data_IF_387756654512
#
_entry.id   IF_387756654512
#
_cell.length_a   1.000
_cell.length_b   1.000
_cell.length_c   1.000
_cell.angle_alpha   90.00
_cell.angle_beta   90.00
_cell.angle_gamma   90.00
#
_symmetry.space_group_name_H-M   'P 1'
#
loop_
_entity.id
_entity.type
_entity.pdbx_description
1 polymer ?
#
# COMPACT_ATOMS: atom_id res chain seq x y z
N UNK A 1 4.39 16.82 -4.33
CA UNK A 1 5.15 18.09 -3.38
C UNK A 1 4.14 18.46 -2.70
N UNK A 2 3.10 17.73 -2.39
CA UNK A 2 1.67 18.52 -2.05
C UNK A 2 1.62 17.52 -0.87
N UNK A 3 1.65 17.52 0.34
CA UNK A 3 1.31 16.92 1.70
C UNK A 3 2.35 17.09 2.79
N UNK A 4 2.69 18.23 3.06
CA UNK A 4 3.84 18.15 4.50
C UNK A 4 2.64 19.07 5.47
N UNK A 5 1.50 18.82 5.57
CA UNK A 5 0.39 19.50 6.92
C UNK A 5 1.33 19.67 8.10
N UNK A 6 2.02 18.71 8.35
CA UNK A 6 2.99 18.94 9.67
C UNK A 6 3.96 19.81 9.38
N UNK A 7 4.34 20.57 8.76
CA UNK A 7 4.96 21.28 8.10
C UNK A 7 4.26 22.77 7.99
N UNK A 8 3.26 22.72 7.49
CA UNK A 8 2.09 23.74 7.89
C UNK A 8 1.94 23.98 9.15
N UNK A 9 1.41 22.76 9.90
CA UNK A 9 1.30 22.80 11.47
C UNK A 9 2.53 23.65 12.25
N UNK A 10 3.36 23.12 12.08
CA UNK A 10 4.57 23.45 12.67
C UNK A 10 4.91 25.11 12.56
N UNK A 11 4.89 25.47 11.21
CA UNK A 11 4.46 26.96 10.60
C UNK A 11 4.03 27.66 10.94
N UNK A 12 2.54 27.50 11.21
CA UNK A 12 1.43 28.16 11.73
C UNK A 12 1.46 28.00 13.50
N UNK A 13 2.24 26.76 13.89
CA UNK A 13 2.66 26.79 15.54
C UNK A 13 3.61 27.88 15.51
N UNK A 14 4.93 28.26 14.55
CA UNK A 14 6.02 29.21 14.71
C UNK A 14 5.41 30.79 14.72
N UNK A 15 4.53 30.74 13.65
CA UNK A 15 3.64 32.30 13.63
C UNK A 15 3.29 32.74 14.71
N UNK A 16 2.11 31.46 15.27
CA UNK A 16 1.10 31.93 16.44
C UNK A 16 1.92 32.26 17.60
N UNK A 17 3.23 31.76 18.00
CA UNK A 17 3.49 31.71 19.44
C UNK A 17 4.93 32.32 18.82
N UNK A 18 5.23 33.61 19.04
CA UNK A 18 6.93 34.29 19.03
C UNK A 18 8.13 33.54 18.87
N UNK A 19 8.90 33.31 18.78
CA UNK A 19 10.24 32.34 19.12
C UNK A 19 10.64 32.40 20.74
N UNK A 20 10.34 33.68 21.33
CA UNK A 20 11.08 33.77 22.45
C UNK A 20 10.07 33.15 23.44
N UNK A 21 8.49 33.57 23.41
CA UNK A 21 7.16 33.13 23.91
C UNK A 21 7.04 31.50 23.82
N UNK A 22 7.36 31.27 22.49
CA UNK A 22 7.25 29.66 21.97
C UNK A 22 8.33 28.59 23.24
N UNK A 23 10.00 29.40 23.37
CA UNK A 23 10.81 28.33 24.08
C UNK A 23 10.71 28.80 25.10
N UNK A 24 10.15 29.62 26.19
CA UNK A 24 9.85 29.66 27.61
C UNK A 24 8.46 28.80 27.29
N UNK A 25 6.86 28.54 26.55
CA UNK A 25 6.41 27.89 26.83
C UNK A 25 6.76 26.66 26.81
N UNK A 26 7.54 26.02 25.46
CA UNK A 26 7.86 24.46 25.35
C UNK A 26 8.65 24.27 26.42
N UNK A 27 9.90 25.36 27.48
CA UNK A 27 10.33 24.60 28.77
C UNK A 27 9.14 24.46 29.23
N UNK A 28 8.23 25.10 29.73
CA UNK A 28 6.96 25.21 30.87
C UNK A 28 6.50 23.84 30.45
N UNK A 29 6.27 23.27 29.48
CA UNK A 29 5.64 22.10 28.87
C UNK A 29 6.25 20.70 28.98
N UNK A 30 7.69 20.60 29.27
CA UNK A 30 8.39 19.30 29.51
C UNK A 30 8.32 18.67 30.56
N UNK A 31 8.01 19.05 31.48
CA UNK A 31 7.60 17.85 32.44
C UNK A 31 6.04 17.44 32.62
N UNK A 32 5.14 18.21 31.57
CA UNK A 32 4.11 17.28 31.05
C UNK A 32 4.35 16.28 30.15
N UNK A 33 5.43 16.43 29.11
CA UNK A 33 6.00 15.89 28.10
C UNK A 33 5.54 14.25 28.38
N UNK A 34 5.20 13.16 28.38
CA UNK A 34 4.61 11.85 28.68
C UNK A 34 5.97 10.84 28.44
N UNK A 35 6.32 11.37 27.16
CA UNK A 35 7.13 10.29 26.15
C UNK A 35 8.93 10.72 26.96
N UNK A 36 9.29 10.53 27.91
CA UNK A 36 10.66 10.35 28.12
C UNK A 36 11.21 8.77 28.08
N UNK A 37 12.12 8.39 27.54
CA UNK A 37 12.72 7.40 26.96
C UNK A 37 14.26 7.49 27.12
N UNK A 38 14.63 6.80 28.21
CA UNK A 38 16.11 6.43 28.51
C UNK A 38 16.79 6.44 27.25
N UNK A 39 18.01 7.24 27.32
CA UNK A 39 18.79 7.05 25.83
C UNK A 39 18.29 7.35 24.30
N UNK A 40 17.25 8.25 24.63
CA UNK A 40 16.80 8.71 23.43
C UNK A 40 17.43 9.70 23.16
N UNK A 41 18.60 10.08 21.89
CA UNK A 41 18.89 11.32 21.33
C UNK A 41 17.74 12.59 21.60
N UNK A 42 18.81 13.51 21.63
CA UNK A 42 18.32 15.30 21.71
C UNK A 42 17.51 15.46 20.84
N UNK A 43 17.47 15.06 18.99
CA UNK A 43 17.03 15.53 18.24
C UNK A 43 15.59 14.85 18.07
N UNK A 44 15.66 13.47 18.38
CA UNK A 44 14.37 12.90 18.44
C UNK A 44 13.79 12.84 19.57
N UNK A 45 14.38 13.14 20.52
CA UNK A 45 13.30 14.04 21.88
C UNK A 45 12.75 15.57 21.58
N UNK A 46 13.26 16.11 20.91
CA UNK A 46 13.04 17.28 20.46
C UNK A 46 11.78 17.28 19.69
N UNK A 47 12.20 16.15 18.51
CA UNK A 47 10.78 15.81 17.17
C UNK A 47 10.19 15.42 17.91
N UNK A 48 9.88 14.90 18.95
CA UNK A 48 8.59 13.87 19.45
C UNK A 48 8.00 14.56 20.19
N UNK A 49 8.92 15.76 21.42
CA UNK A 49 8.02 17.01 22.00
C UNK A 49 7.46 17.47 20.98
N UNK A 50 7.97 17.76 19.74
CA UNK A 50 7.09 19.17 18.94
C UNK A 50 5.70 18.27 18.73
N UNK A 51 6.03 16.97 18.03
CA UNK A 51 5.13 16.25 17.51
C UNK A 51 3.91 15.91 18.44
N UNK A 52 4.02 15.97 19.66
CA UNK A 52 3.26 15.74 21.09
C UNK A 52 2.65 16.92 20.86
N UNK A 53 3.10 18.44 21.35
CA UNK A 53 3.02 19.69 20.73
C UNK A 53 1.99 19.99 20.25
N UNK A 54 2.12 19.84 19.06
CA UNK A 54 1.35 20.26 17.79
C UNK A 54 0.13 19.41 18.20
N UNK A 55 0.15 17.97 18.23
CA UNK A 55 -1.15 16.91 17.91
C UNK A 55 -1.76 16.45 18.58
N UNK A 56 -1.47 16.38 20.36
CA UNK A 56 -1.87 16.03 21.28
C UNK A 56 -1.98 16.82 22.22
N UNK A 57 -1.24 18.05 22.59
CA UNK A 57 -1.57 19.04 23.63
C UNK A 57 -2.52 19.89 23.14
N UNK A 58 -3.43 19.52 24.59
CA UNK A 58 -5.03 21.00 24.82
C UNK A 58 -3.46 21.69 25.14
N UNK A 59 -3.76 23.60 24.37
CA UNK A 59 -3.22 24.43 25.24
C UNK A 59 -4.08 25.00 26.40
N UNK A 60 -3.88 25.32 27.23
CA UNK A 60 -4.35 25.93 28.18
C UNK A 60 -5.04 27.21 27.98
N UNK A 61 -4.83 28.26 27.62
CA UNK A 61 -5.18 29.42 27.16
C UNK A 61 -6.11 29.41 26.14
N UNK A 62 -6.37 28.12 25.10
CA UNK A 62 -7.36 27.97 24.34
C UNK A 62 -8.53 27.25 24.57
N UNK A 63 -8.04 25.96 25.19
CA UNK A 63 -8.58 24.67 25.36
C UNK A 63 -9.15 24.25 24.39
N UNK A 64 -8.19 24.17 23.53
CA UNK A 64 -8.06 23.68 21.94
C UNK A 64 -6.68 22.95 21.84
N UNK A 65 -6.81 22.03 20.90
CA UNK A 65 -5.80 21.60 20.56
C UNK A 65 -4.72 22.20 19.21
N UNK A 66 -3.52 22.94 19.18
CA UNK A 66 -2.90 23.54 18.00
C UNK A 66 -3.88 22.93 16.35
N UNK A 67 -4.20 21.91 16.02
CA UNK A 67 -4.85 21.28 14.92
C UNK A 67 -6.28 21.90 14.95
N UNK A 68 -6.92 21.93 16.04
CA UNK A 68 -8.54 22.45 16.32
C UNK A 68 -8.53 23.66 15.49
N UNK A 69 -7.41 24.70 16.61
CA UNK A 69 -6.77 26.05 16.25
C UNK A 69 -6.78 26.62 14.66
N UNK A 70 -6.26 25.71 14.06
CA UNK A 70 -5.45 25.47 12.51
C UNK A 70 -6.95 25.08 11.40
N UNK A 71 -7.61 24.51 11.84
CA UNK A 71 -8.93 24.20 11.30
C UNK A 71 -9.84 25.52 11.36
N UNK A 72 -10.31 26.18 12.55
CA UNK A 72 -10.85 26.86 12.54
C UNK A 72 -10.19 28.68 11.75
N UNK A 73 -9.12 28.78 12.15
CA UNK A 73 -8.13 29.60 11.10
C UNK A 73 -8.21 29.67 9.72
N UNK A 74 -8.48 28.55 9.35
CA UNK A 74 -8.48 28.57 7.42
C UNK A 74 -9.27 27.62 7.23
N UNK A 75 -10.58 28.77 7.14
CA UNK A 75 -11.76 28.24 6.00
C UNK A 75 -11.73 27.31 4.76
N UNK A 76 -10.55 28.10 3.77
CA UNK A 76 -10.17 27.99 2.74
C UNK A 76 -10.36 26.32 3.02
N UNK A 77 -9.54 25.81 3.62
CA UNK A 77 -9.30 23.89 3.73
C UNK A 77 -10.57 23.10 3.22
N UNK A 78 -10.71 22.77 2.29
CA UNK A 78 -11.56 21.59 1.85
C UNK A 78 -12.06 21.08 3.08
N UNK A 79 -13.47 20.41 3.15
CA UNK A 79 -13.74 19.17 4.29
C UNK A 79 -13.11 18.22 4.84
N UNK A 80 -12.64 17.73 3.22
CA UNK A 80 -11.48 16.13 3.48
C UNK A 80 -10.63 16.33 4.30
N UNK A 81 -9.88 17.49 4.10
CA UNK A 81 -9.03 18.03 4.15
C UNK A 81 -8.83 18.28 6.28
N UNK A 82 -10.04 19.18 6.20
CA UNK A 82 -10.17 19.47 7.77
C UNK A 82 -10.37 18.23 8.69
N UNK A 83 -11.47 17.39 8.10
CA UNK A 83 -11.38 15.68 8.89
C UNK A 83 -10.20 15.00 9.27
N UNK A 84 -9.02 15.57 7.79
CA UNK A 84 -8.11 14.97 8.47
C UNK A 84 -7.20 15.39 9.12
N UNK A 85 -7.06 16.27 9.33
CA UNK A 85 -7.15 17.59 10.71
C UNK A 85 -6.95 17.10 11.72
N UNK A 86 -9.03 16.81 11.69
CA UNK A 86 -9.26 16.57 13.14
C UNK A 86 -9.15 15.48 13.78
N UNK A 87 -9.08 14.44 12.41
CA UNK A 87 -8.94 13.04 13.17
C UNK A 87 -7.54 12.69 13.37
N UNK A 88 -6.18 13.25 13.67
CA UNK A 88 -5.23 13.37 14.12
C UNK A 88 -5.19 13.05 15.53
N UNK A 89 -6.31 13.81 16.06
CA UNK A 89 -6.53 13.00 17.73
C UNK A 89 -6.50 11.76 17.92
N UNK A 90 -6.82 10.95 16.84
CA UNK A 90 -6.62 9.23 17.83
C UNK A 90 -5.37 8.40 17.44
N UNK A 91 -4.89 9.32 18.39
CA UNK A 91 -3.40 8.81 17.97
C UNK A 91 -3.21 7.40 18.72
N UNK A 92 -2.60 6.29 17.93
CA UNK A 92 -2.31 4.98 18.66
C UNK A 92 -0.79 5.23 19.01
N UNK A 93 -0.34 4.21 20.36
CA UNK A 93 0.63 4.26 21.09
C UNK A 93 0.63 2.44 21.52
N UNK A 94 1.99 2.40 20.74
CA UNK A 94 2.35 1.22 20.67
C UNK A 94 3.60 0.19 20.42
N UNK A 95 3.98 -1.25 20.13
CA UNK A 95 5.06 -1.51 19.83
C UNK A 95 4.14 -1.99 18.64
N UNK A 96 5.06 -1.45 17.57
CA UNK A 96 5.28 -2.14 16.18
C UNK A 96 5.96 -3.04 15.77
N UNK A 97 5.92 -4.05 14.84
CA UNK A 97 6.91 -4.79 13.92
C UNK A 97 6.26 -4.24 12.92
N UNK A 98 7.40 -3.98 12.37
CA UNK A 98 7.44 -3.87 10.19
C UNK A 98 7.43 -5.07 9.87
N UNK A 99 6.31 -5.29 9.32
CA UNK A 99 6.08 -6.59 8.52
C UNK A 99 6.20 -6.41 6.87
N UNK A 100 6.30 -5.42 6.54
CA UNK A 100 6.29 -5.03 5.12
C UNK A 100 6.93 -3.54 4.78
N UNK A 101 7.91 -3.28 4.06
CA UNK A 101 8.62 -2.23 3.42
C UNK A 101 8.73 -1.99 2.23
N UNK A 102 8.06 -1.07 1.19
CA UNK A 102 8.04 -0.42 -0.09
C UNK A 102 8.25 1.02 -0.34
N UNK A 103 9.12 0.95 -0.56
CA UNK A 103 9.69 2.72 -0.72
C UNK A 103 9.68 3.04 1.04
N UNK A 104 8.25 4.56 0.79
CA UNK A 104 7.58 4.93 2.23
C UNK A 104 6.73 4.12 2.93
N UNK A 105 6.07 2.91 2.33
CA UNK A 105 4.93 2.60 2.74
C UNK A 105 5.46 1.69 3.43
N UNK A 106 4.78 1.17 4.51
CA UNK A 106 4.94 0.06 5.78
C UNK A 106 3.41 -0.31 5.64
N UNK A 107 3.96 -1.57 6.39
CA UNK A 107 3.03 -2.60 6.97
C UNK A 107 3.36 -2.67 8.37
N UNK A 108 2.26 -1.72 9.76
CA UNK A 108 3.18 -2.87 10.32
C UNK A 108 1.97 -3.44 11.47
N UNK A 109 2.55 -4.06 12.24
CA UNK A 109 1.26 -4.76 13.18
C UNK A 109 2.00 -4.45 14.39
N UNK A 110 0.81 -4.33 15.15
CA UNK A 110 0.57 -4.01 16.74
C UNK A 110 1.01 -5.23 17.62
N UNK A 111 2.24 -5.24 18.32
CA UNK A 111 2.48 -6.36 18.92
C UNK A 111 1.00 -6.46 20.80
N UNK A 112 0.85 -5.55 20.55
CA UNK A 112 -0.22 -5.44 22.19
C UNK A 112 -1.67 -6.05 21.64
N UNK A 113 -2.11 -5.83 20.39
CA UNK A 113 -3.26 -6.58 20.04
C UNK A 113 -3.83 -7.02 18.60
N UNK A 114 -2.61 -6.92 18.02
CA UNK A 114 -2.66 -7.68 16.29
C UNK A 114 -2.99 -7.11 15.06
N UNK A 115 -3.76 -5.97 15.19
CA UNK A 115 -4.03 -5.23 14.59
C UNK A 115 -2.59 -4.99 12.97
N UNK A 116 -3.69 -4.54 12.13
CA UNK A 116 -2.07 -3.84 11.25
C UNK A 116 -2.90 -2.94 10.82
N UNK A 117 -1.47 -1.87 10.40
CA UNK A 117 -1.29 -0.29 9.83
C UNK A 117 -0.50 -0.51 8.33
N UNK A 118 -1.22 0.78 7.56
CA UNK A 118 -0.71 0.94 6.28
C UNK A 118 -0.13 2.34 7.19
N UNK A 119 0.95 3.01 7.05
CA UNK A 119 1.87 3.42 7.74
C UNK A 119 2.70 4.46 6.17
N UNK A 120 2.54 5.29 6.22
CA UNK A 120 3.34 6.35 5.03
C UNK A 120 4.16 7.02 5.90
N UNK A 121 5.62 6.68 5.75
CA UNK A 121 6.61 7.59 6.31
C UNK A 121 6.80 8.96 5.58
N UNK A 122 7.10 9.79 5.81
CA UNK A 122 7.50 10.84 5.57
C UNK A 122 9.45 11.39 4.57
N UNK A 123 10.60 10.33 5.21
CA UNK A 123 11.03 10.18 4.65
C UNK A 123 11.69 8.98 4.78
N UNK A 124 12.39 8.05 3.45
CA UNK A 124 13.41 6.57 3.90
C UNK A 124 14.11 6.44 5.33
N UNK A 125 13.54 6.54 6.27
CA UNK A 125 14.74 5.64 6.98
C UNK A 125 15.40 4.51 6.84
N UNK A 126 16.73 4.49 6.46
CA UNK A 126 17.22 3.46 6.48
C UNK A 126 17.57 2.29 7.66
N UNK A 127 16.98 2.85 8.54
CA UNK A 127 17.08 1.40 9.90
C UNK A 127 15.78 1.21 10.10
N UNK A 128 14.49 1.65 9.20
CA UNK A 128 13.81 0.90 9.15
C UNK A 128 13.46 -0.12 8.31
N UNK A 129 13.23 -1.17 8.39
CA UNK A 129 13.15 -2.45 7.11
C UNK A 129 12.33 -3.38 7.93
N UNK A 130 11.52 -4.12 7.19
CA UNK A 130 11.13 -5.52 7.44
C UNK A 130 11.88 -6.03 8.81
N UNK A 131 11.18 -6.62 10.08
CA UNK A 131 11.33 -7.02 11.49
C UNK A 131 12.28 -6.21 12.26
N UNK A 132 11.81 -4.52 11.83
CA UNK A 132 12.54 -3.66 12.62
C UNK A 132 10.94 -3.34 13.79
N UNK A 133 11.69 -3.50 14.94
CA UNK A 133 10.57 -3.39 16.12
C UNK A 133 10.57 -1.20 16.26
N UNK A 134 9.24 -0.90 16.28
CA UNK A 134 9.45 0.45 16.60
C UNK A 134 8.18 1.07 18.31
N UNK A 135 8.82 1.01 18.93
CA UNK A 135 8.10 2.14 20.15
C UNK A 135 8.05 3.32 19.20
N UNK A 136 6.33 3.53 18.87
CA UNK A 136 5.79 4.52 18.27
C UNK A 136 4.75 5.43 18.43
N UNK A 137 4.49 6.42 17.82
CA UNK A 137 2.88 7.24 17.95
C UNK A 137 2.95 6.56 16.44
N UNK A 138 1.45 6.47 15.71
CA UNK A 138 0.95 6.77 14.29
C UNK A 138 -0.75 7.77 15.05
N UNK A 139 -1.14 7.97 13.93
CA UNK A 139 -2.38 8.54 13.21
C UNK A 139 -3.04 8.38 12.11
N UNK A 140 -4.01 8.39 12.07
CA UNK A 140 -5.18 8.27 10.61
C UNK A 140 -5.09 9.66 10.06
N UNK A 141 -4.92 9.41 9.02
CA UNK A 141 -4.35 10.53 7.77
C UNK A 141 -5.92 9.43 6.34
N UNK A 142 -6.78 9.77 6.40
CA UNK A 142 -7.79 9.07 5.53
C UNK A 142 -7.54 7.59 5.63
N UNK A 143 -7.31 6.99 4.48
CA UNK A 143 -7.25 5.81 4.25
C UNK A 143 -5.65 4.85 5.14
N UNK A 144 -4.86 5.78 4.86
CA UNK A 144 -3.34 5.49 5.37
C UNK A 144 -3.46 5.97 7.32
N UNK A 145 -2.17 5.51 7.53
CA UNK A 145 -1.50 6.23 8.94
C UNK A 145 0.00 6.79 8.72
N UNK A 146 0.35 8.05 9.63
CA UNK A 146 1.17 8.89 9.17
C UNK A 146 1.96 8.49 11.03
N UNK A 147 3.25 8.88 11.48
CA UNK A 147 3.58 8.90 12.48
C UNK A 147 3.81 10.03 12.98
N UNK A 148 3.32 10.13 14.39
CA UNK A 148 3.67 11.41 15.46
C UNK A 148 4.78 10.96 16.12
N UNK A 149 5.75 10.56 15.74
CA UNK A 149 7.43 10.58 16.34
C UNK A 149 7.47 8.93 16.37
N UNK A 150 8.55 8.59 16.49
CA UNK A 150 9.47 7.09 16.80
C UNK A 150 9.91 7.66 18.00
N UNK A 151 9.62 6.70 19.15
CA UNK A 151 10.55 6.78 20.49
C UNK A 151 11.33 5.79 20.65
N UNK A 152 11.71 4.70 19.81
CA UNK A 152 12.80 3.42 20.02
C UNK A 152 12.79 3.38 18.37
N UNK A 153 13.69 2.36 18.51
CA UNK A 153 14.10 1.61 16.83
C UNK A 153 14.81 0.26 17.64
N UNK A 154 14.41 -1.03 17.85
CA UNK A 154 14.80 -2.38 17.95
C UNK A 154 15.18 -2.97 16.94
N UNK A 155 16.44 -3.36 16.36
CA UNK A 155 16.36 -4.55 14.81
C UNK A 155 16.68 -5.41 15.98
N UNK A 156 15.73 -6.71 16.26
CA UNK A 156 15.68 -7.91 17.48
C UNK A 156 16.36 -9.23 15.86
N UNK A 157 17.43 -9.50 15.49
CA UNK A 157 17.40 -10.36 14.98
C UNK A 157 16.91 -11.73 15.21
N UNK A 158 16.37 -11.68 16.25
CA UNK A 158 15.78 -13.32 17.12
C UNK A 158 14.22 -13.46 16.50
N UNK A 159 13.63 -11.99 16.22
CA UNK A 159 11.88 -12.29 16.07
C UNK A 159 11.83 -12.58 14.74
N UNK A 160 11.70 -14.07 14.44
CA UNK A 160 11.37 -14.29 13.18
C UNK A 160 9.99 -14.25 13.59
N UNK A 161 8.96 -13.33 13.21
CA UNK A 161 7.83 -13.21 13.33
C UNK A 161 7.21 -14.53 11.94
N UNK A 162 6.26 -15.03 12.11
CA UNK A 162 6.10 -16.19 10.80
C UNK A 162 5.30 -16.13 9.93
N UNK A 163 4.78 -14.34 10.27
CA UNK A 163 4.31 -13.46 8.71
C UNK A 163 5.07 -12.21 8.21
N UNK A 164 6.20 -12.28 9.26
CA UNK A 164 7.39 -11.83 8.15
C UNK A 164 8.00 -12.28 7.13
N UNK A 165 8.16 -13.69 7.71
CA UNK A 165 8.89 -14.94 6.58
C UNK A 165 7.73 -15.35 5.89
N UNK A 166 6.42 -15.46 6.49
CA UNK A 166 5.68 -15.62 5.44
C UNK A 166 5.44 -14.14 3.64
N UNK A 167 5.17 -13.37 4.72
CA UNK A 167 5.30 -12.53 3.61
C UNK A 167 6.94 -12.01 2.56
N UNK A 168 7.82 -12.24 2.96
CA UNK A 168 9.04 -12.24 2.52
C UNK A 168 9.09 -13.70 1.62
N UNK A 169 8.45 -14.95 1.85
CA UNK A 169 8.09 -15.96 0.81
C UNK A 169 7.17 -15.36 -0.07
N UNK A 170 6.06 -15.44 0.32
CA UNK A 170 5.06 -14.51 -0.75
C UNK A 170 5.87 -13.92 -1.53
N UNK A 171 6.11 -12.78 -1.50
CA UNK A 171 6.73 -11.90 -2.12
C UNK A 171 7.90 -11.62 -3.18
N UNK A 172 8.77 -12.88 -2.70
CA UNK A 172 9.71 -13.67 -3.91
C UNK A 172 9.04 -14.43 -4.51
N UNK A 173 8.07 -15.55 -4.12
CA UNK A 173 7.48 -16.46 -5.36
C UNK A 173 6.51 -15.78 -6.21
N UNK A 174 5.86 -14.24 -6.41
CA UNK A 174 5.22 -13.73 -6.97
C UNK A 174 6.42 -12.94 -7.49
N UNK A 175 7.41 -12.72 -7.08
CA UNK A 175 8.16 -12.20 -8.19
C UNK A 175 8.98 -13.23 -8.81
N UNK A 176 8.91 -14.42 -8.37
CA UNK A 176 9.38 -15.92 -9.41
C UNK A 176 8.43 -15.77 -10.49
N UNK A 177 7.64 -15.87 -10.15
CA UNK A 177 6.05 -16.13 -10.93
C UNK A 177 6.25 -15.30 -12.22
N UNK A 178 6.36 -13.82 -11.90
CA UNK A 178 6.47 -12.50 -12.56
C UNK A 178 7.75 -12.68 -13.28
N UNK A 179 9.04 -13.18 -13.49
CA UNK A 179 10.14 -13.90 -14.20
C UNK A 179 9.47 -14.49 -15.45
N UNK A 180 8.15 -14.96 -15.81
CA UNK A 180 7.84 -15.59 -16.92
C UNK A 180 8.07 -14.65 -18.24
N UNK A 181 9.05 -15.20 -19.16
CA UNK A 181 9.10 -14.70 -20.58
C UNK A 181 8.10 -14.71 -20.83
N UNK A 182 7.66 -13.87 -21.92
CA UNK A 182 6.19 -13.70 -22.78
C UNK A 182 6.87 -13.03 -23.99
N UNK A 183 5.96 -12.98 -25.04
CA UNK A 183 5.99 -12.41 -26.32
C UNK A 183 4.66 -12.12 -26.42
N UNK A 184 4.42 -11.29 -27.98
CA UNK A 184 3.22 -10.65 -28.10
C UNK A 184 2.07 -11.69 -28.37
N UNK A 185 2.50 -12.92 -28.94
CA UNK A 185 1.89 -13.93 -29.51
C UNK A 185 1.75 -15.18 -27.77
N UNK A 186 1.93 -14.51 -27.04
CA UNK A 186 1.94 -15.78 -25.74
C UNK A 186 0.46 -16.10 -25.26
N UNK A 187 0.14 -17.29 -25.62
CA UNK A 187 -1.24 -17.55 -25.30
C UNK A 187 -1.59 -18.01 -23.63
N UNK A 188 -2.84 -17.54 -23.09
CA UNK A 188 -3.15 -17.85 -21.89
C UNK A 188 -2.71 -19.28 -20.91
N UNK A 189 -3.10 -20.19 -22.11
CA UNK A 189 -2.56 -22.13 -21.46
C UNK A 189 -1.27 -22.16 -21.15
N UNK A 190 0.05 -21.28 -21.90
CA UNK A 190 1.20 -21.28 -21.97
C UNK A 190 1.72 -20.67 -20.65
N UNK A 191 1.30 -19.59 -20.00
CA UNK A 191 1.27 -18.87 -18.86
C UNK A 191 0.57 -20.30 -17.84
N UNK A 192 -0.27 -19.67 -17.44
CA UNK A 192 -1.57 -20.59 -16.85
C UNK A 192 -0.65 -22.22 -16.43
N UNK A 193 -0.06 -22.94 -17.13
CA UNK A 193 0.82 -23.83 -16.76
C UNK A 193 2.05 -23.54 -15.92
N UNK A 194 2.55 -22.59 -15.99
CA UNK A 194 3.72 -22.29 -15.29
C UNK A 194 3.38 -21.52 -14.23
N UNK A 195 1.75 -20.76 -13.96
CA UNK A 195 1.30 -20.25 -12.70
C UNK A 195 1.53 -21.49 -11.22
N UNK A 196 1.77 -20.75 -10.59
CA UNK A 196 1.67 -21.86 -9.29
C UNK A 196 -0.20 -22.48 -9.04
N UNK A 197 -0.20 -23.51 -8.16
CA UNK A 197 -1.53 -24.19 -8.59
C UNK A 197 -2.42 -23.24 -7.57
N UNK A 198 -1.95 -22.08 -6.31
CA UNK A 198 -3.00 -21.55 -6.09
C UNK A 198 -3.57 -20.09 -6.84
N UNK A 199 -3.00 -20.15 -7.75
CA UNK A 199 -3.30 -18.91 -8.47
C UNK A 199 -3.98 -19.70 -9.27
N UNK A 200 -3.98 -20.85 -9.80
CA UNK A 200 -4.99 -21.54 -10.72
C UNK A 200 -6.17 -21.76 -10.53
N UNK A 201 -6.10 -22.16 -8.94
CA UNK A 201 -7.43 -22.68 -8.23
C UNK A 201 -8.15 -21.42 -8.12
N UNK A 202 -7.82 -20.44 -7.54
CA UNK A 202 -8.18 -19.12 -7.64
C UNK A 202 -9.36 -18.66 -8.77
N UNK A 203 -8.36 -18.70 -10.01
CA UNK A 203 -8.91 -18.26 -11.39
C UNK A 203 -10.48 -19.26 -11.71
N UNK A 204 -9.98 -20.88 -11.18
CA UNK A 204 -11.09 -21.93 -11.40
C UNK A 204 -12.34 -21.35 -10.02
N UNK A 205 -12.14 -21.04 -9.38
CA UNK A 205 -13.07 -20.48 -8.41
C UNK A 205 -13.84 -19.41 -8.46
N UNK A 206 -13.34 -18.34 -9.39
CA UNK A 206 -13.98 -17.12 -10.02
C UNK A 206 -14.58 -17.06 -11.23
N UNK A 207 -14.10 -18.41 -12.04
CA UNK A 207 -14.79 -18.66 -13.22
C UNK A 207 -16.13 -19.85 -12.79
N UNK A 208 -16.23 -20.03 -11.80
CA UNK A 208 -17.02 -21.24 -11.27
C UNK A 208 -16.78 -22.29 -11.87
N UNK A 209 -15.76 -22.91 -12.38
CA UNK A 209 -15.05 -24.14 -12.53
C UNK A 209 -14.22 -25.11 -11.15
N UNK A 210 -14.50 -26.27 -11.23
CA UNK A 210 -13.98 -27.24 -10.07
C UNK A 210 -12.51 -27.20 -10.29
N UNK A 211 -11.73 -26.78 -9.29
CA UNK A 211 -10.85 -27.00 -8.63
C UNK A 211 -9.69 -28.12 -8.37
N UNK A 212 -10.67 -29.46 -8.44
CA UNK A 212 -9.96 -31.06 -8.73
C UNK A 212 -9.33 -31.24 -10.06
N UNK A 213 -8.66 -32.54 -9.97
CA UNK A 213 -8.70 -32.34 -11.12
C UNK A 213 -6.74 -31.97 -11.62
N UNK A 214 -5.98 -31.82 -12.50
CA UNK A 214 -4.58 -31.89 -12.98
C UNK A 214 -4.59 -30.35 -13.34
N UNK A 215 -3.04 -29.87 -12.96
CA UNK A 215 -3.46 -28.27 -13.37
C UNK A 215 -3.39 -28.49 -15.35
N UNK A 216 -2.68 -28.75 -16.05
CA UNK A 216 -3.24 -28.37 -17.30
C UNK A 216 -4.50 -28.65 -18.06
N UNK A 217 -5.37 -29.59 -17.26
CA UNK A 217 -6.45 -29.60 -17.51
C UNK A 217 -6.97 -28.63 -17.12
N UNK A 218 -6.99 -28.12 -16.05
CA UNK A 218 -7.47 -26.37 -15.36
C UNK A 218 -7.55 -25.42 -16.40
N UNK A 219 -6.11 -25.30 -17.10
CA UNK A 219 -5.68 -24.09 -17.47
C UNK A 219 -6.37 -24.34 -18.73
N UNK A 220 -6.79 -25.80 -19.58
CA UNK A 220 -7.30 -25.27 -20.68
C UNK A 220 -8.86 -25.00 -20.88
N UNK A 221 -9.50 -25.45 -19.68
CA UNK A 221 -10.75 -24.59 -19.04
C UNK A 221 -11.25 -23.93 -18.95
N UNK A 222 -9.68 -23.04 -18.00
CA UNK A 222 -9.83 -21.67 -17.81
C UNK A 222 -10.23 -21.11 -19.16
N UNK A 223 -9.13 -21.38 -19.99
CA UNK A 223 -8.67 -20.44 -21.36
C UNK A 223 -10.31 -20.43 -22.27
N UNK A 224 -10.76 -21.51 -22.36
CA UNK A 224 -11.88 -22.19 -22.85
C UNK A 224 -13.16 -21.19 -22.27
N UNK A 225 -13.23 -21.28 -20.85
CA UNK A 225 -14.41 -20.23 -20.22
C UNK A 225 -14.08 -18.70 -20.73
N UNK A 226 -13.28 -18.27 -20.45
CA UNK A 226 -12.66 -17.19 -20.49
C UNK A 226 -13.38 -16.29 -22.22
N UNK A 227 -12.80 -17.48 -23.02
CA UNK A 227 -12.98 -17.07 -24.56
C UNK A 227 -14.46 -17.21 -24.97
N UNK A 228 -15.22 -17.91 -24.42
CA UNK A 228 -16.85 -18.53 -24.10
C UNK A 228 -17.65 -17.33 -23.92
N UNK A 229 -16.95 -16.53 -22.31
CA UNK A 229 -18.16 -16.40 -21.27
C UNK A 229 -17.39 -14.80 -21.89
N UNK A 230 -16.28 -14.57 -22.61
CA UNK A 230 -15.62 -13.03 -22.23
C UNK A 230 -16.64 -11.83 -22.26
N UNK A 231 -17.89 -11.55 -22.65
CA UNK A 231 -18.83 -10.17 -22.45
C UNK A 231 -19.43 -10.38 -21.06
N UNK A 232 -19.85 -11.10 -21.08
CA UNK A 232 -20.18 -11.77 -19.35
C UNK A 232 -19.32 -11.50 -18.26
N UNK A 233 -17.89 -11.62 -18.35
CA UNK A 233 -16.79 -11.70 -17.78
C UNK A 233 -16.44 -9.91 -17.61
N UNK A 234 -16.73 -9.04 -18.53
CA UNK A 234 -16.32 -7.93 -18.63
C UNK A 234 -17.29 -6.88 -18.05
N UNK A 235 -18.67 -7.43 -18.24
CA UNK A 235 -20.00 -6.77 -17.36
C UNK A 235 -19.21 -7.15 -16.04
N UNK A 236 -18.71 -7.86 -15.09
CA UNK A 236 -18.77 -8.28 -14.17
C UNK A 236 -17.71 -7.10 -13.58
N UNK A 237 -16.73 -7.03 -14.34
CA UNK A 237 -15.27 -5.70 -14.01
C UNK A 237 -15.77 -4.46 -13.32
N UNK A 238 -15.40 -3.69 -12.58
CA UNK A 238 -15.58 -2.61 -12.13
C UNK A 238 -15.16 -1.64 -12.83
N UNK A 239 -15.37 -0.29 -13.00
CA UNK A 239 -15.21 0.27 -14.39
C UNK A 239 -13.39 0.69 -14.25
N UNK A 240 -12.77 0.67 -13.10
CA UNK A 240 -10.98 1.04 -13.01
C UNK A 240 -10.95 -0.34 -13.64
N UNK A 241 -10.69 -1.62 -13.84
CA UNK A 241 -10.18 -2.30 -14.17
C UNK A 241 -10.34 -2.51 -15.91
N UNK A 242 -12.36 -2.02 -16.09
CA UNK A 242 -12.66 -2.04 -17.66
C UNK A 242 -11.40 -0.88 -18.05
N UNK A 243 -11.04 0.60 -17.13
CA UNK A 243 -10.47 1.59 -17.56
C UNK A 243 -8.84 0.72 -18.18
N UNK A 244 -8.08 0.29 -17.31
CA UNK A 244 -6.92 -0.29 -16.89
C UNK A 244 -6.96 -1.12 -18.16
N UNK A 245 -7.75 -2.34 -18.49
CA UNK A 245 -7.91 -3.32 -19.72
C UNK A 245 -7.92 -2.48 -20.93
N UNK A 246 -8.45 -1.56 -21.35
CA UNK A 246 -8.79 -0.62 -22.47
C UNK A 246 -7.91 0.33 -22.71
N UNK A 247 -6.65 0.65 -21.47
CA UNK A 247 -5.58 0.90 -21.40
C UNK A 247 -4.37 -0.05 -22.62
N UNK A 248 -4.53 -1.28 -21.93
CA UNK A 248 -3.74 -2.32 -22.35
C UNK A 248 -3.85 -2.40 -23.87
N UNK A 249 -5.32 -2.30 -23.79
CA UNK A 249 -5.44 -2.99 -25.36
C UNK A 249 -5.10 -1.97 -26.45
N UNK A 250 -5.53 -0.50 -26.21
CA UNK A 250 -4.61 0.88 -27.47
C UNK A 250 -3.79 1.00 -26.95
N UNK A 251 -2.60 0.31 -26.17
CA UNK A 251 -1.38 -0.09 -26.43
C UNK A 251 -0.52 -1.45 -27.03
N UNK A 252 -1.52 -2.19 -28.05
CA UNK A 252 -1.15 -3.28 -28.98
C UNK A 252 -1.75 -4.33 -27.95
N UNK A 253 -1.76 -4.49 -26.98
CA UNK A 253 -2.04 -5.24 -26.02
C UNK A 253 -1.57 -5.84 -24.99
N UNK A 254 -0.09 -5.16 -25.53
CA UNK A 254 0.63 -5.16 -23.54
C UNK A 254 1.19 -3.93 -23.49
N UNK A 255 1.94 -3.84 -22.33
CA UNK A 255 2.51 -2.44 -21.66
C UNK A 255 3.38 -2.81 -20.69
N UNK A 256 4.97 -1.83 -20.46
CA UNK A 256 5.80 -1.74 -19.81
C UNK A 256 4.66 -1.92 -17.97
N UNK A 257 5.08 -2.35 -16.87
CA UNK A 257 4.48 -2.39 -16.21
C UNK A 257 4.18 -1.27 -15.42
N UNK A 258 5.15 -0.35 -15.53
CA UNK A 258 5.28 0.85 -14.32
C UNK A 258 4.63 2.03 -15.18
N UNK A 259 3.95 1.43 -16.63
CA UNK A 259 2.96 2.57 -16.65
C UNK A 259 1.45 2.53 -16.37
N UNK A 260 1.47 1.40 -15.61
CA UNK A 260 0.10 0.82 -15.19
C UNK A 260 0.29 1.75 -13.34
N UNK A 261 1.00 2.27 -13.13
CA UNK A 261 1.10 2.89 -11.79
C UNK A 261 0.00 3.79 -11.44
N UNK A 262 -0.82 3.86 -11.88
CA UNK A 262 -1.81 4.89 -11.53
C UNK A 262 -3.23 3.96 -11.21
N UNK A 263 -3.32 2.58 -11.20
CA UNK A 263 -3.92 1.39 -11.03
C UNK A 263 -3.67 0.86 -9.67
N UNK A 264 -4.08 0.14 -9.04
CA UNK A 264 -3.90 -0.32 -8.04
C UNK A 264 -3.73 -1.86 -8.55
N UNK A 265 -2.79 -2.50 -7.78
CA UNK A 265 -2.05 -3.68 -8.14
C UNK A 265 -1.69 -4.76 -7.14
N UNK A 266 -1.99 -4.73 -6.10
CA UNK A 266 -2.20 -5.41 -4.91
C UNK A 266 -2.68 -6.86 -5.62
N UNK A 267 -1.41 -7.83 -4.94
CA UNK A 267 -1.95 -9.46 -5.19
C UNK A 267 -1.43 -10.35 -3.70
N UNK A 268 -2.25 -11.24 -3.92
CA UNK A 268 -1.19 -12.19 -2.69
C UNK A 268 -0.33 -13.39 -3.76
N UNK A 269 -0.18 -14.03 -2.80
CA UNK A 269 0.38 -15.60 -3.08
C UNK A 269 -0.83 -16.50 -3.07
N UNK A 270 -1.93 -16.50 -2.12
CA UNK A 270 -2.69 -17.40 -1.81
C UNK A 270 -4.37 -16.96 -2.72
N UNK A 271 -3.97 -16.87 -3.90
CA UNK A 271 -5.34 -16.66 -5.05
C UNK A 271 -6.73 -17.42 -4.04
N UNK A 272 -6.91 -18.84 -3.48
CA UNK A 272 -7.82 -19.55 -3.01
C UNK A 272 -8.24 -19.17 -1.97
N UNK A 273 -7.57 -18.40 -0.74
CA UNK A 273 -8.19 -17.83 0.04
C UNK A 273 -8.05 -16.46 0.59
N UNK A 274 -7.24 -15.63 -0.60
CA UNK A 274 -7.40 -14.33 -0.15
C UNK A 274 -7.43 -13.88 -1.56
N UNK A 275 -8.32 -14.09 -2.58
CA UNK A 275 -8.38 -13.60 -3.97
C UNK A 275 -8.07 -11.88 -4.00
N UNK A 276 -7.05 -11.54 -5.29
CA UNK A 276 -6.75 -9.92 -5.42
C UNK A 276 -8.33 -9.66 -5.45
N UNK A 277 -7.83 -8.39 -4.81
CA UNK A 277 -9.09 -7.21 -5.50
C UNK A 277 -8.71 -5.90 -5.47
N UNK A 278 -7.44 -6.00 -6.28
CA UNK A 278 -6.94 -4.44 -6.62
C UNK A 278 -7.39 -3.87 -8.02
N UNK A 279 -7.44 -3.38 -9.02
CA UNK A 279 -7.36 -3.45 -10.39
C UNK A 279 -7.10 -3.99 -11.39
N UNK A 280 -5.67 -4.42 -10.98
CA UNK A 280 -4.93 -5.35 -11.96
C UNK A 280 -5.17 -6.33 -11.57
N UNK A 281 -5.13 -6.86 -10.06
CA UNK A 281 -5.35 -7.83 -9.49
C UNK A 281 -6.68 -8.81 -10.03
N UNK A 282 -7.64 -8.05 -10.37
CA UNK A 282 -8.79 -8.84 -10.61
C UNK A 282 -9.14 -8.96 -12.39
N UNK A 283 -8.31 -7.97 -13.25
CA UNK A 283 -7.57 -8.72 -14.56
C UNK A 283 -6.86 -9.86 -14.68
N UNK A 284 -6.00 -10.09 -13.51
CA UNK A 284 -4.72 -11.30 -13.26
C UNK A 284 -6.03 -12.69 -13.05
N UNK A 285 -7.10 -12.11 -12.02
CA UNK A 285 -7.10 -13.35 -11.19
C UNK A 285 -8.44 -14.28 -12.33
N UNK A 286 -8.95 -13.03 -13.23
CA UNK A 286 -9.68 -13.28 -14.03
C UNK A 286 -9.20 -13.95 -15.53
N UNK A 287 -7.99 -14.12 -15.80
CA UNK A 287 -7.50 -14.51 -16.84
C UNK A 287 -6.93 -13.94 -18.02
N UNK A 288 -7.54 -12.00 -17.54
CA UNK A 288 -7.68 -11.48 -19.02
C UNK A 288 -6.23 -10.50 -19.01
N UNK A 289 -5.45 -10.69 -18.16
CA UNK A 289 -3.76 -9.78 -18.28
C UNK A 289 -2.88 -10.96 -17.20
N UNK A 290 -1.99 -10.69 -18.13
CA UNK A 290 -0.96 -11.80 -17.86
C UNK A 290 0.52 -10.81 -16.85
N UNK A 291 1.10 -10.70 -16.33
CA UNK A 291 1.92 -10.02 -15.95
C UNK A 291 3.59 -11.49 -15.77
N UNK A 292 4.34 -10.49 -16.38
CA UNK A 292 5.83 -11.28 -16.99
C UNK A 292 6.77 -10.50 -17.01
N UNK A 293 8.22 -10.82 -17.90
CA UNK A 293 8.73 -10.17 -18.67
C UNK A 293 8.96 -10.35 -20.27
N UNK A 294 9.38 -9.34 -20.63
CA UNK A 294 8.90 -9.19 -22.25
C UNK A 294 10.18 -8.37 -22.74
N UNK A 295 11.14 -9.47 -23.81
CA UNK A 295 12.46 -8.62 -24.47
C UNK A 295 11.66 -7.30 -24.85
N UNK A 296 12.73 -5.88 -24.62
CA UNK A 296 11.98 -5.02 -25.76
C UNK A 296 13.84 -4.25 -25.83
N UNK A 297 14.36 -4.69 -27.20
CA UNK A 297 15.90 -4.63 -27.28
C UNK A 297 16.32 -5.41 -26.75
N UNK A 298 17.93 -5.01 -26.26
CA UNK A 298 18.64 -6.17 -25.18
C UNK A 298 18.19 -6.20 -23.89
N UNK A 299 17.19 -5.54 -23.01
CA UNK A 299 16.39 -5.39 -21.96
C UNK A 299 15.20 -6.39 -21.53
N UNK A 300 15.03 -6.77 -20.69
CA UNK A 300 13.99 -7.55 -19.92
C UNK A 300 13.02 -6.47 -19.62
N UNK A 301 11.76 -6.32 -19.74
CA UNK A 301 11.12 -5.61 -18.71
C UNK A 301 9.84 -5.91 -18.29
N UNK A 302 9.52 -5.93 -17.20
CA UNK A 302 8.23 -6.15 -16.49
C UNK A 302 6.75 -5.31 -17.22
N UNK A 303 5.99 -6.52 -17.62
CA UNK A 303 5.08 -6.11 -18.75
C UNK A 303 3.85 -7.03 -18.38
N UNK A 304 2.58 -6.10 -18.72
CA UNK A 304 1.39 -6.73 -18.23
C UNK A 304 1.12 -6.66 -20.34
N UNK A 305 0.41 -8.00 -20.07
CA UNK A 305 0.10 -8.78 -21.57
C UNK A 305 -1.26 -8.90 -21.15
N UNK A 306 -2.10 -8.69 -22.40
CA UNK A 306 -3.14 -9.32 -22.85
C UNK A 306 -3.04 -10.83 -23.72
N UNK A 307 -3.18 -12.05 -22.81
CA UNK A 307 -3.49 -13.11 -23.99
C UNK A 307 -3.93 -12.99 -25.46
N UNK A 308 -3.02 -13.62 -26.75
CA UNK A 308 -3.48 -13.25 -27.89
C UNK A 308 -4.73 -13.57 -28.53
N UNK A 309 -4.97 -14.75 -27.84
CA UNK A 309 -6.37 -15.08 -27.93
C UNK A 309 -7.54 -14.52 -27.29
N UNK A 310 -7.27 -13.66 -26.51
CA UNK A 310 -8.06 -12.61 -26.50
C UNK A 310 -8.32 -11.42 -26.90
N UNK A 311 -7.52 -10.89 -27.33
CA UNK A 311 -7.10 -9.50 -28.11
C UNK A 311 -8.45 -9.03 -29.23
N UNK A 312 -8.48 -9.52 -30.37
CA UNK A 312 -9.06 -9.31 -31.11
C UNK A 312 -10.64 -9.27 -30.57
N UNK A 313 -11.36 -10.12 -29.76
CA UNK A 313 -12.60 -10.14 -29.44
C UNK A 313 -12.83 -9.13 -28.14
N UNK A 314 -11.58 -8.97 -27.52
CA UNK A 314 -11.67 -7.56 -26.96
C UNK A 314 -11.79 -6.35 -27.12
N UNK A 315 -11.09 -6.32 -28.29
CA UNK A 315 -11.23 -4.71 -29.65
C UNK A 315 -12.79 -4.95 -29.99
N UNK A 316 -13.68 -6.10 -30.09
CA UNK A 316 -14.75 -5.66 -30.67
C UNK A 316 -15.66 -5.48 -29.23
N UNK A 317 -15.85 -6.03 -28.32
CA UNK A 317 -16.18 -5.40 -27.21
C UNK A 317 -15.90 -3.95 -26.61
N UNK A 318 -15.12 -3.61 -26.78
CA UNK A 318 -14.28 -2.61 -25.50
C UNK A 318 -13.96 -1.26 -26.58
N UNK A 319 -13.84 -1.43 -27.98
CA UNK A 319 -13.38 -0.45 -28.55
C UNK A 319 -14.29 0.09 -29.65
#
# INVERSE_FOLDING_TARGET
MKDDILLGLYNYCHQKYNKTEMTQFINSLEDEFPYHIEGMDTNNLIRSFMDWFVLEKIIPQTGKRLTESYVEEHPELDEETKQKILNTKNIIISEFIVIAKDGLNLKLKDRKNGSYYSVVQISNNPQIQANTMILGRIFPWGQIYRFAGVMALAHTPMILDPEIMMHHYEKKEIERTESIILSPSTKLTAVLNKYPFQWVDGMCSILSLGTGGRKNDKARDIAEKIVTDLSVIIDKLPDRSKEALKFILNNGGFVKYGLLKDYDNEISWWWNNHPPKSTIGLLRLYGLVVVGKMPQGTKLYKTALIPKELQEKLKEIML
#
